data_IF_167811624522
#
_entry.id   IF_167811624522
#
_cell.length_a   1.000
_cell.length_b   1.000
_cell.length_c   1.000
_cell.angle_alpha   90.00
_cell.angle_beta   90.00
_cell.angle_gamma   90.00
#
_symmetry.space_group_name_H-M   'P 1'
#
loop_
_entity.id
_entity.type
_entity.pdbx_description
1 polymer ?
#
# COMPACT_ATOMS: atom_id res chain seq x y z
N UNK A 1 8.80 36.71 -16.11
CA UNK A 1 8.71 35.13 -15.34
C UNK A 1 8.01 36.15 -13.87
N UNK A 2 6.94 35.67 -13.66
CA UNK A 2 5.97 36.15 -12.40
C UNK A 2 6.38 34.95 -11.99
N UNK A 3 7.47 35.46 -10.66
CA UNK A 3 8.05 34.18 -9.41
C UNK A 3 6.65 34.35 -8.20
N UNK A 4 5.71 34.95 -8.34
CA UNK A 4 4.51 35.60 -7.38
C UNK A 4 3.35 35.66 -7.90
N UNK A 5 2.94 34.44 -9.03
CA UNK A 5 1.56 34.31 -9.59
C UNK A 5 1.08 33.19 -8.56
N UNK A 6 2.24 32.16 -7.67
CA UNK A 6 0.81 31.19 -7.46
C UNK A 6 0.53 31.54 -5.83
N UNK A 7 -1.04 31.38 -6.02
CA UNK A 7 -1.60 31.68 -4.63
C UNK A 7 -0.98 31.41 -3.34
N UNK A 8 -0.90 31.86 -2.23
CA UNK A 8 -0.74 31.43 -0.91
C UNK A 8 -1.85 30.27 -0.45
N UNK A 9 -2.73 29.72 -1.27
CA UNK A 9 -3.60 28.59 -1.14
C UNK A 9 -2.65 27.35 -1.93
N UNK A 10 -2.04 27.88 -3.30
CA UNK A 10 -1.99 26.78 -4.25
C UNK A 10 -0.03 26.39 -3.27
N UNK A 11 0.52 27.58 -2.75
CA UNK A 11 2.07 27.38 -1.59
C UNK A 11 1.87 26.48 -0.63
N UNK A 12 0.25 27.07 -0.04
CA UNK A 12 0.26 26.01 1.46
C UNK A 12 -0.19 24.04 1.04
N UNK A 13 -0.87 24.50 -0.20
CA UNK A 13 -1.27 23.03 -0.29
C UNK A 13 0.04 22.13 -1.09
N UNK A 14 0.93 22.78 -1.57
CA UNK A 14 2.51 22.24 -1.93
C UNK A 14 3.07 21.75 -0.71
N UNK A 15 3.03 22.79 0.16
CA UNK A 15 4.12 22.46 1.47
C UNK A 15 2.95 21.15 1.95
N UNK A 16 1.78 21.29 2.13
CA UNK A 16 0.97 20.14 2.55
C UNK A 16 1.25 19.22 2.21
N UNK A 17 1.25 18.52 0.72
CA UNK A 17 1.71 17.53 0.06
C UNK A 17 3.01 17.30 0.65
N UNK A 18 4.28 18.16 -0.02
CA UNK A 18 5.70 17.21 0.44
C UNK A 18 5.62 17.15 1.62
N UNK A 19 4.90 17.68 3.21
CA UNK A 19 4.95 17.18 4.63
C UNK A 19 4.63 15.97 4.38
N UNK A 20 3.59 15.83 4.18
CA UNK A 20 2.46 14.25 3.84
C UNK A 20 3.37 13.48 3.30
N UNK A 21 4.11 13.67 1.84
CA UNK A 21 4.75 12.45 1.67
C UNK A 21 6.19 11.95 2.24
N UNK A 22 6.59 13.08 3.12
CA UNK A 22 7.57 13.09 3.96
C UNK A 22 7.40 12.37 4.93
N UNK A 23 6.22 12.42 6.10
CA UNK A 23 5.80 11.94 7.37
C UNK A 23 4.87 10.53 6.80
N UNK A 24 4.39 10.25 5.90
CA UNK A 24 3.59 9.11 5.83
C UNK A 24 4.50 7.78 5.77
N UNK A 25 5.45 8.19 4.73
CA UNK A 25 6.15 6.46 5.04
C UNK A 25 7.00 6.12 6.36
N UNK A 26 7.20 6.57 7.01
CA UNK A 26 7.68 6.07 8.78
C UNK A 26 6.76 6.58 9.60
N UNK A 27 5.49 6.89 9.19
CA UNK A 27 4.74 6.77 10.12
C UNK A 27 3.86 5.13 9.63
N UNK A 28 3.68 5.10 8.12
CA UNK A 28 3.26 3.93 7.75
C UNK A 28 4.18 2.13 8.01
N UNK A 29 5.39 2.28 8.19
CA UNK A 29 6.22 1.59 8.80
C UNK A 29 6.09 1.20 10.33
N UNK A 30 6.00 2.62 10.97
CA UNK A 30 5.56 2.14 12.45
C UNK A 30 4.14 1.78 12.37
N UNK A 31 3.05 2.13 11.88
CA UNK A 31 1.97 1.12 11.98
C UNK A 31 2.15 -0.28 11.81
N UNK A 32 2.91 -0.52 9.97
CA UNK A 32 3.28 -1.88 9.97
C UNK A 32 4.06 -2.48 11.06
N UNK A 33 4.96 -1.87 11.70
CA UNK A 33 5.54 -2.53 12.66
C UNK A 33 4.54 -3.30 14.33
N UNK A 34 3.68 -2.42 14.35
CA UNK A 34 2.39 -2.94 15.54
C UNK A 34 1.68 -3.54 15.07
N UNK A 35 1.85 -4.23 13.62
CA UNK A 35 0.50 -5.07 12.96
C UNK A 35 -0.67 -4.70 12.37
N UNK A 36 -0.88 -3.14 12.67
CA UNK A 36 -2.16 -2.42 12.49
C UNK A 36 -2.01 -2.09 11.12
N UNK A 37 -1.18 -2.13 10.24
CA UNK A 37 -1.42 -1.50 9.17
C UNK A 37 -0.30 -2.88 8.18
N UNK A 38 -0.89 -3.55 7.03
CA UNK A 38 0.01 -4.01 5.91
C UNK A 38 1.65 -3.55 5.94
N UNK A 39 2.25 -4.20 5.46
CA UNK A 39 3.88 -3.76 5.20
C UNK A 39 3.72 -2.69 3.84
N UNK A 40 4.64 -1.38 3.76
CA UNK A 40 4.69 -0.57 2.86
C UNK A 40 4.94 -1.53 1.55
N UNK A 41 4.63 -2.36 0.52
CA UNK A 41 4.54 -2.64 -0.56
C UNK A 41 5.95 -1.14 -1.53
N UNK A 42 6.91 -2.09 -1.55
CA UNK A 42 8.04 -0.21 -2.40
C UNK A 42 7.61 -0.73 -4.04
N UNK A 43 7.12 -1.62 -4.30
CA UNK A 43 6.59 -1.96 -5.74
C UNK A 43 5.14 -1.59 -6.30
N UNK A 44 4.46 -1.06 -5.58
CA UNK A 44 3.43 -0.44 -4.91
C UNK A 44 3.21 0.77 -5.67
N UNK A 45 3.64 1.32 -5.09
CA UNK A 45 4.33 2.96 -5.61
C UNK A 45 4.65 2.83 -7.11
N UNK A 46 5.68 2.02 -7.85
CA UNK A 46 6.41 2.05 -8.92
C UNK A 46 4.67 1.49 -9.67
N UNK A 47 3.99 0.45 -9.88
CA UNK A 47 2.91 0.43 -10.51
C UNK A 47 2.11 1.28 -10.79
N UNK A 48 1.78 2.20 -9.36
CA UNK A 48 0.94 3.62 -9.60
C UNK A 48 1.35 4.39 -10.96
N UNK A 49 2.87 4.34 -10.23
CA UNK A 49 3.41 5.62 -11.38
C UNK A 49 3.59 5.32 -13.01
N UNK A 50 3.78 3.95 -13.20
CA UNK A 50 3.62 3.50 -14.47
C UNK A 50 2.48 3.66 -14.76
N UNK A 51 1.72 3.21 -14.08
CA UNK A 51 -0.15 3.31 -14.87
C UNK A 51 -0.40 5.11 -14.73
N UNK A 52 0.08 5.76 -14.01
CA UNK A 52 0.24 7.51 -14.14
C UNK A 52 0.73 7.79 -15.20
N UNK A 53 1.66 7.56 -16.26
CA UNK A 53 2.59 7.69 -17.05
C UNK A 53 1.95 7.13 -18.28
N UNK A 54 1.43 6.16 -18.12
CA UNK A 54 0.89 5.40 -19.09
C UNK A 54 -0.59 6.36 -19.79
N UNK A 55 -1.27 6.57 -18.32
CA UNK A 55 -2.26 7.55 -18.50
C UNK A 55 -1.97 8.98 -19.38
N UNK A 56 -1.12 9.55 -19.06
CA UNK A 56 -0.30 10.80 -19.65
C UNK A 56 0.03 10.37 -21.03
N UNK A 57 0.26 9.03 -21.65
CA UNK A 57 1.17 8.33 -23.39
C UNK A 57 2.49 9.10 -22.67
N UNK A 58 2.42 8.70 -21.59
CA UNK A 58 4.47 8.68 -21.65
C UNK A 58 5.02 7.41 -21.45
N UNK A 59 5.95 7.85 -21.88
CA UNK A 59 7.07 5.80 -22.33
C UNK A 59 7.27 6.20 -20.89
N UNK A 60 7.07 5.34 -20.04
CA UNK A 60 7.61 4.68 -18.26
C UNK A 60 8.98 4.06 -18.48
N UNK A 61 9.31 3.37 -19.27
CA UNK A 61 10.29 3.16 -19.75
C UNK A 61 11.73 4.11 -19.46
N UNK A 62 11.76 5.04 -20.48
CA UNK A 62 12.05 6.51 -20.39
C UNK A 62 12.41 6.88 -19.43
N UNK A 63 11.25 7.34 -18.13
CA UNK A 63 11.30 8.23 -17.17
C UNK A 63 11.77 7.27 -16.10
N UNK A 64 11.22 5.84 -15.79
CA UNK A 64 11.84 4.93 -14.75
C UNK A 64 13.24 4.26 -14.63
N UNK A 65 12.99 3.67 -15.71
CA UNK A 65 14.34 2.51 -16.16
C UNK A 65 13.34 1.46 -16.59
N UNK A 66 13.69 0.48 -17.61
CA UNK A 66 13.55 -1.17 -17.72
C UNK A 66 13.45 -1.73 -16.57
N UNK A 67 14.39 -1.50 -15.69
CA UNK A 67 14.29 -2.77 -14.41
C UNK A 67 12.88 -2.34 -13.48
N UNK A 68 12.47 -1.27 -13.24
CA UNK A 68 11.58 -0.88 -12.64
C UNK A 68 9.95 -1.06 -13.30
N UNK A 69 9.90 -1.05 -13.94
CA UNK A 69 8.92 -1.36 -14.97
C UNK A 69 8.76 -3.07 -15.40
N UNK A 70 9.91 -3.75 -15.38
CA UNK A 70 9.81 -4.96 -15.87
C UNK A 70 9.16 -5.77 -13.98
N UNK A 71 9.30 -4.97 -13.17
CA UNK A 71 9.29 -5.26 -11.21
C UNK A 71 7.78 -4.81 -11.62
N UNK A 72 7.28 -3.59 -11.34
CA UNK A 72 6.13 -3.29 -11.63
C UNK A 72 4.72 -4.20 -12.51
N UNK A 73 5.21 -4.19 -13.73
CA UNK A 73 4.38 -5.50 -14.42
C UNK A 73 4.50 -6.63 -13.76
N UNK A 74 5.29 -7.53 -13.33
CA UNK A 74 5.22 -8.46 -12.66
C UNK A 74 4.39 -8.38 -11.09
N UNK A 75 4.29 -7.15 -10.84
CA UNK A 75 3.45 -6.85 -9.34
C UNK A 75 2.07 -7.98 -9.27
N UNK A 76 2.22 -8.61 -8.29
CA UNK A 76 0.50 -8.76 -7.85
C UNK A 76 0.37 -8.36 -6.60
N UNK A 77 -0.76 -7.79 -6.30
CA UNK A 77 -0.84 -7.27 -4.57
C UNK A 77 -0.85 -8.48 -3.56
N UNK A 78 -0.33 -8.59 -2.75
CA UNK A 78 -0.88 -9.59 -1.86
C UNK A 78 -1.84 -9.18 -0.98
N UNK A 79 -2.67 -10.18 -0.96
CA UNK A 79 -3.86 -10.22 -0.64
C UNK A 79 -4.52 -10.66 0.89
N UNK A 80 -2.97 -11.30 1.34
CA UNK A 80 -3.46 -12.35 2.21
C UNK A 80 -3.34 -11.88 3.82
N UNK A 81 -2.81 -10.50 3.74
CA UNK A 81 -2.74 -9.88 5.31
C UNK A 81 -4.22 -9.45 6.04
N UNK A 82 -3.71 -10.14 7.03
CA UNK A 82 -5.38 -9.98 7.81
C UNK A 82 -5.39 -9.08 8.99
N UNK A 83 -6.36 -8.23 9.61
CA UNK A 83 -5.48 -7.57 10.64
C UNK A 83 -5.74 -8.19 12.05
N UNK A 84 -5.15 -7.45 12.89
CA UNK A 84 -4.54 -8.36 13.71
C UNK A 84 -5.87 -8.88 14.99
N UNK A 85 -6.63 -7.74 14.85
CA UNK A 85 -8.50 -7.76 15.65
C UNK A 85 -8.91 -9.37 14.72
N UNK A 86 -8.77 -9.36 13.75
CA UNK A 86 -9.87 -10.32 13.18
C UNK A 86 -9.21 -11.89 13.16
N UNK A 87 -7.73 -11.49 13.43
CA UNK A 87 -7.00 -12.89 14.07
C UNK A 87 -7.78 -13.60 15.13
N UNK A 88 -7.31 -12.26 16.00
CA UNK A 88 -8.58 -12.59 17.38
C UNK A 88 -9.38 -13.29 17.41
N UNK A 89 -9.73 -12.96 17.10
CA UNK A 89 -11.69 -13.10 16.35
C UNK A 89 -11.62 -15.13 15.92
N UNK A 90 -10.83 -15.22 14.80
CA UNK A 90 -10.49 -16.17 14.21
C UNK A 90 -10.06 -17.15 15.15
N UNK A 91 -8.87 -16.89 15.86
CA UNK A 91 -9.00 -17.53 16.91
C UNK A 91 -10.09 -18.02 17.91
N UNK A 92 -10.89 -17.53 18.38
CA UNK A 92 -11.50 -17.28 19.45
C UNK A 92 -12.63 -18.63 18.73
N UNK A 93 -12.84 -18.68 17.75
CA UNK A 93 -13.98 -19.60 17.08
C UNK A 93 -13.01 -20.55 16.51
N UNK A 94 -12.06 -21.46 17.13
CA UNK A 94 -11.90 -22.54 16.51
C UNK A 94 -12.48 -23.56 17.90
N UNK A 95 -13.74 -24.09 17.85
CA UNK A 95 -13.78 -25.27 18.17
C UNK A 95 -12.66 -26.51 19.03
N UNK A 96 -12.28 -26.02 20.05
CA UNK A 96 -12.09 -27.78 21.03
C UNK A 96 -12.96 -28.16 21.12
N UNK A 97 -12.85 -29.73 20.50
CA UNK A 97 -13.14 -30.75 20.81
C UNK A 97 -14.90 -30.79 20.17
N UNK A 98 -15.13 -31.85 18.90
CA UNK A 98 -16.14 -32.60 19.44
C UNK A 98 -15.57 -33.87 18.63
N UNK A 99 -14.28 -34.53 18.96
CA UNK A 99 -14.58 -36.21 18.48
C UNK A 99 -15.61 -36.81 19.74
N UNK A 100 -16.70 -37.11 19.16
CA UNK A 100 -17.97 -38.00 19.52
C UNK A 100 -19.16 -37.69 19.31
N UNK A 101 -20.02 -38.72 19.05
CA UNK A 101 -20.47 -40.01 18.27
C UNK A 101 -21.63 -40.18 18.27
N UNK A 102 -22.09 -40.88 17.38
CA UNK A 102 -23.43 -41.71 17.07
C UNK A 102 -24.20 -42.39 15.94
N UNK A 103 -23.90 -43.61 16.12
CA UNK A 103 -24.69 -44.74 15.36
C UNK A 103 -24.68 -45.36 14.06
N UNK A 104 -24.00 -46.28 13.53
CA UNK A 104 -24.77 -47.91 13.23
C UNK A 104 -24.37 -48.01 11.99
N UNK A 105 -23.88 -48.63 11.51
CA UNK A 105 -24.28 -50.33 11.74
C UNK A 105 -22.87 -50.94 11.18
#
# INVERSE_FOLDING_TARGET
MCVNCMSNAEAAGALAAAATYVIKPPVHRMLAKLDLAPDPDPVAHDVRTVAFLEALDLDPVEVLGADTVAQASAWSPDTSWVPFRDRLRSASLRPIGSQSRMITT
#
